data_IF_077633168836
#
_entry.id   IF_077633168836
#
_cell.length_a   1.000
_cell.length_b   1.000
_cell.length_c   1.000
_cell.angle_alpha   90.00
_cell.angle_beta   90.00
_cell.angle_gamma   90.00
#
_symmetry.space_group_name_H-M   'P 1'
#
loop_
_entity.id
_entity.type
_entity.pdbx_description
1 polymer ?
#
# COMPACT_ATOMS: atom_id res chain seq x y z
N UNK A 1 21.64 -10.24 2.79
CA UNK A 1 20.87 -9.01 2.18
C UNK A 1 21.15 -9.55 0.62
N UNK A 2 22.44 -9.61 0.28
CA UNK A 2 22.80 -9.66 -1.09
C UNK A 2 21.60 -11.22 -1.50
N UNK A 3 21.37 -12.36 -1.27
CA UNK A 3 20.43 -13.49 -1.84
C UNK A 3 18.98 -12.86 -1.92
N UNK A 4 18.65 -12.00 -1.10
CA UNK A 4 17.16 -11.19 -0.86
C UNK A 4 17.03 -10.15 -2.16
N UNK A 5 17.90 -9.89 -2.32
CA UNK A 5 18.11 -8.42 -3.14
C UNK A 5 18.41 -9.15 -4.44
N UNK A 6 18.46 -10.37 -5.04
CA UNK A 6 18.83 -11.05 -6.35
C UNK A 6 17.53 -11.80 -6.20
N UNK A 7 16.73 -12.37 -4.96
CA UNK A 7 15.17 -12.74 -5.50
C UNK A 7 13.91 -12.16 -5.54
N UNK A 8 14.17 -10.77 -5.05
CA UNK A 8 13.19 -9.63 -5.69
C UNK A 8 13.19 -8.91 -6.67
N UNK A 9 14.64 -8.90 -7.34
CA UNK A 9 15.15 -7.92 -8.03
C UNK A 9 14.97 -6.27 -7.62
N UNK A 10 15.24 -6.08 -6.42
CA UNK A 10 15.64 -4.73 -5.58
C UNK A 10 17.04 -4.24 -5.22
N UNK A 11 17.80 -3.44 -5.25
CA UNK A 11 18.91 -2.90 -5.16
C UNK A 11 19.19 -2.93 -3.85
N UNK A 12 18.44 -2.81 -2.85
CA UNK A 12 18.72 -2.28 -1.45
C UNK A 12 17.35 -3.09 -0.67
N UNK A 13 17.45 -3.62 0.35
CA UNK A 13 17.01 -4.11 1.46
C UNK A 13 17.07 -3.29 2.50
N UNK A 14 15.68 -3.28 3.48
CA UNK A 14 15.59 -2.64 4.91
C UNK A 14 15.29 -3.84 5.65
N UNK A 15 15.94 -4.41 6.41
CA UNK A 15 14.64 -5.31 7.58
C UNK A 15 14.29 -4.59 8.69
N UNK A 16 13.17 -4.94 8.99
CA UNK A 16 12.67 -4.17 10.16
C UNK A 16 12.30 -5.36 10.72
N UNK A 17 12.25 -5.39 12.52
CA UNK A 17 11.73 -6.49 13.34
C UNK A 17 10.20 -7.06 13.37
N UNK A 18 9.14 -6.76 12.60
CA UNK A 18 7.88 -6.99 12.43
C UNK A 18 7.52 -6.75 11.21
N UNK A 19 6.44 -7.22 10.74
CA UNK A 19 5.68 -6.84 9.34
C UNK A 19 5.17 -5.72 9.63
N UNK A 20 4.41 -5.30 10.73
CA UNK A 20 3.82 -4.03 10.85
C UNK A 20 4.88 -2.54 11.05
N UNK A 21 6.35 -3.39 11.21
CA UNK A 21 6.94 -1.98 11.48
C UNK A 21 7.63 -2.15 10.26
N UNK A 22 7.70 -2.94 9.36
CA UNK A 22 8.30 -2.54 7.54
C UNK A 22 7.06 -2.45 6.80
N UNK A 23 5.98 -2.32 7.37
CA UNK A 23 4.62 -1.84 6.72
C UNK A 23 4.22 -0.05 6.88
N UNK A 24 4.98 0.01 8.19
CA UNK A 24 4.75 1.54 9.19
C UNK A 24 6.14 2.62 8.29
N UNK A 25 7.07 1.80 8.29
CA UNK A 25 8.28 2.20 7.18
C UNK A 25 8.29 2.68 5.81
N UNK A 26 7.19 1.49 5.33
CA UNK A 26 7.60 1.84 3.94
C UNK A 26 6.06 2.87 3.56
N UNK A 27 5.15 3.08 4.14
CA UNK A 27 3.69 4.07 4.16
C UNK A 27 5.39 5.40 4.62
N UNK A 28 5.86 5.64 6.26
CA UNK A 28 6.95 6.83 5.86
C UNK A 28 7.71 7.28 4.56
N UNK A 29 8.10 6.07 4.11
CA UNK A 29 9.08 6.39 2.92
C UNK A 29 8.51 6.90 1.75
N UNK A 30 7.42 6.26 1.64
CA UNK A 30 6.45 6.63 0.28
C UNK A 30 5.69 7.81 0.46
N UNK A 31 5.08 8.94 1.84
CA UNK A 31 5.44 9.61 2.07
C UNK A 31 5.97 11.01 1.53
N UNK A 32 7.74 10.35 2.36
CA UNK A 32 8.76 11.47 2.40
C UNK A 32 8.74 11.36 0.71
N UNK A 33 9.05 10.20 -0.04
CA UNK A 33 9.12 10.53 -1.82
C UNK A 33 7.91 11.35 -2.48
N UNK A 34 7.05 10.72 -1.75
CA UNK A 34 5.78 11.79 -2.41
C UNK A 34 6.01 13.48 -1.91
N UNK A 35 6.36 13.79 -0.78
CA UNK A 35 6.88 15.14 -0.54
C UNK A 35 7.92 15.74 -1.62
N UNK A 36 8.86 14.32 -1.42
CA UNK A 36 10.20 15.16 -2.05
C UNK A 36 10.39 15.10 -3.46
N UNK A 37 10.22 14.34 -4.08
CA UNK A 37 10.41 13.40 -5.65
C UNK A 37 8.64 13.95 -6.62
N UNK A 38 7.68 13.50 -5.90
CA UNK A 38 6.68 13.59 -6.82
C UNK A 38 5.98 14.95 -6.62
N UNK A 39 6.27 15.82 -5.68
CA UNK A 39 5.86 17.20 -5.07
C UNK A 39 4.67 17.28 -5.38
N UNK A 40 4.23 16.32 -4.08
CA UNK A 40 2.60 16.40 -4.21
C UNK A 40 2.95 17.31 -2.46
N UNK A 41 2.02 17.90 -2.54
CA UNK A 41 1.60 19.58 -1.39
C UNK A 41 1.59 18.55 -0.11
N UNK A 42 2.58 19.43 0.64
CA UNK A 42 3.06 18.62 2.15
C UNK A 42 1.41 18.76 3.26
N UNK A 43 1.89 17.24 3.33
CA UNK A 43 0.26 16.50 4.05
C UNK A 43 -0.83 16.30 3.04
N UNK A 44 -0.91 16.13 1.89
CA UNK A 44 -1.82 15.81 1.06
C UNK A 44 -1.15 14.22 0.85
N UNK A 45 -0.12 13.45 0.84
CA UNK A 45 0.32 12.51 0.32
C UNK A 45 -0.66 11.25 0.71
N UNK A 46 -1.71 10.69 -0.34
CA UNK A 46 -2.31 9.63 -0.31
C UNK A 46 -1.99 8.34 -0.58
N UNK A 47 -1.74 7.32 0.66
CA UNK A 47 -1.48 5.89 0.13
C UNK A 47 -2.83 5.08 -0.04
N UNK A 48 -3.11 4.54 -1.07
CA UNK A 48 -3.83 3.24 -1.47
C UNK A 48 -3.76 1.99 -0.65
N UNK A 49 -4.84 0.99 -0.42
CA UNK A 49 -4.91 -0.06 0.42
C UNK A 49 -6.22 -1.12 -0.54
N UNK A 50 -6.05 -2.06 -0.56
CA UNK A 50 -6.74 -3.12 -1.23
C UNK A 50 -7.58 -3.24 -0.37
N UNK A 51 -9.40 -3.48 -0.40
CA UNK A 51 -10.61 -4.04 0.39
C UNK A 51 -10.07 -5.24 1.06
N UNK A 52 -10.21 -5.76 2.76
CA UNK A 52 -9.53 -6.93 2.99
C UNK A 52 -8.15 -7.01 3.70
N UNK A 53 -7.35 -5.80 3.39
CA UNK A 53 -6.15 -5.68 3.30
C UNK A 53 -5.92 -6.12 5.26
N UNK A 54 -4.72 -6.84 5.24
CA UNK A 54 -3.91 -6.79 6.67
C UNK A 54 -2.84 -6.76 6.66
N UNK A 55 -2.51 -6.06 7.36
CA UNK A 55 -0.71 -5.96 7.70
C UNK A 55 0.19 -5.54 8.87
N UNK A 56 -1.06 -5.45 10.16
CA UNK A 56 -1.17 -5.48 11.35
C UNK A 56 -2.05 -4.87 12.88
N UNK A 57 -1.70 -4.28 13.70
CA UNK A 57 -2.50 -3.95 14.47
C UNK A 57 -2.23 -2.75 15.02
N UNK A 58 -1.38 -2.03 14.67
CA UNK A 58 -1.33 -0.50 15.18
C UNK A 58 -2.46 0.14 14.18
N UNK A 59 -2.30 1.80 15.34
CA UNK A 59 -3.40 2.73 14.92
C UNK A 59 -3.51 3.24 13.43
N UNK A 60 -2.13 2.93 12.64
CA UNK A 60 -2.28 3.29 10.98
C UNK A 60 -2.74 2.31 10.51
N UNK A 61 -2.19 0.61 11.14
CA UNK A 61 -2.78 -0.17 10.27
C UNK A 61 -4.60 -0.38 10.64
N UNK A 62 -4.83 -0.47 11.96
CA UNK A 62 -6.56 -0.32 12.06
C UNK A 62 -7.12 0.65 10.97
N UNK A 63 -6.61 1.54 10.49
CA UNK A 63 -6.83 2.93 9.58
C UNK A 63 -7.48 2.96 8.17
N UNK A 64 -6.68 1.39 7.81
CA UNK A 64 -6.69 1.26 6.38
C UNK A 64 -7.50 -0.27 6.16
N UNK A 65 -7.81 -0.78 7.32
CA UNK A 65 -8.93 -1.73 7.49
C UNK A 65 -10.30 -1.45 7.11
N UNK A 66 -10.64 -2.39 6.37
CA UNK A 66 -12.16 -2.66 5.99
C UNK A 66 -13.02 -3.68 6.90
N UNK A 67 -12.33 -4.18 7.82
CA UNK A 67 -12.91 -5.47 8.91
C UNK A 67 -13.18 -4.41 10.00
N UNK A 68 -14.87 -4.32 10.56
CA UNK A 68 -15.17 -3.66 11.51
C UNK A 68 -14.83 -4.18 13.10
N UNK A 69 -14.25 -5.26 13.15
CA UNK A 69 -13.58 -5.91 14.38
C UNK A 69 -11.88 -5.23 14.53
N UNK A 70 -11.30 -4.80 13.52
CA UNK A 70 -10.03 -4.25 13.51
C UNK A 70 -10.12 -2.91 13.43
N UNK A 71 -11.32 -2.41 13.33
CA UNK A 71 -10.95 -0.56 13.26
C UNK A 71 -12.21 -0.16 13.99
N UNK A 72 -13.58 -0.66 14.42
CA UNK A 72 -14.77 -0.08 15.64
C UNK A 72 -13.88 0.33 16.35
N UNK A 73 -14.21 1.54 17.05
CA UNK A 73 -13.83 1.70 18.19
C UNK A 73 -12.41 2.27 18.56
N UNK A 74 -11.66 2.47 17.85
CA UNK A 74 -10.19 2.68 17.76
C UNK A 74 -9.87 3.75 16.88
N UNK A 75 -10.52 4.45 16.86
CA UNK A 75 -10.20 6.38 16.23
C UNK A 75 -9.60 7.06 17.13
N UNK A 76 -8.97 8.32 16.56
CA UNK A 76 -9.57 8.95 15.50
C UNK A 76 -8.65 8.30 14.96
N UNK A 77 -8.22 7.95 13.12
CA UNK A 77 -7.97 7.06 12.47
C UNK A 77 -6.22 7.87 11.89
N UNK A 78 -5.51 7.44 11.20
CA UNK A 78 -4.50 8.33 10.63
C UNK A 78 -4.69 8.75 9.12
N UNK A 79 -5.01 9.91 8.87
CA UNK A 79 -5.46 10.57 7.22
C UNK A 79 -3.99 9.83 6.47
N UNK A 80 -5.22 10.19 5.37
CA UNK A 80 -3.99 10.28 4.23
C UNK A 80 -4.33 8.35 3.45
N UNK A 81 -5.15 7.82 3.99
CA UNK A 81 -5.31 6.46 3.05
C UNK A 81 -6.37 6.37 2.65
N UNK A 82 -6.80 5.90 1.27
CA UNK A 82 -8.35 5.55 0.72
C UNK A 82 -8.12 3.87 0.47
N UNK A 83 -9.05 3.29 0.46
CA UNK A 83 -9.21 1.73 -0.38
C UNK A 83 -9.92 2.04 -1.43
N UNK A 84 -9.31 0.61 -2.06
CA UNK A 84 -10.02 -0.24 -3.41
C UNK A 84 -9.95 -1.22 -3.48
N UNK A 85 -11.19 -2.10 -3.96
CA UNK A 85 -11.38 -3.09 -4.03
C UNK A 85 -10.28 -3.97 -4.67
N UNK A 86 -9.78 -5.18 -3.69
CA UNK A 86 -8.78 -6.21 -4.02
C UNK A 86 -8.89 -6.49 -5.48
N UNK A 87 -8.08 -7.19 -6.34
CA UNK A 87 -7.96 -7.55 -7.49
C UNK A 87 -9.01 -7.14 -8.65
N UNK A 88 -8.81 -5.84 -8.64
CA UNK A 88 -9.58 -4.60 -9.30
C UNK A 88 -8.70 -3.36 -10.28
N UNK A 89 -8.55 -3.75 -11.43
CA UNK A 89 -7.46 -3.43 -12.00
C UNK A 89 -8.00 -1.87 -12.28
N UNK A 90 -9.27 -1.99 -13.05
CA UNK A 90 -10.22 -0.63 -13.46
C UNK A 90 -10.56 0.35 -12.13
N UNK A 91 -10.45 -0.25 -10.63
CA UNK A 91 -10.42 0.63 -9.98
C UNK A 91 -9.10 1.53 -9.60
N UNK A 92 -8.12 0.36 -9.89
CA UNK A 92 -7.05 1.28 -9.52
C UNK A 92 -6.69 2.62 -10.55
N UNK A 93 -6.61 1.98 -11.62
CA UNK A 93 -6.18 2.73 -12.96
C UNK A 93 -6.74 4.24 -13.01
N UNK A 94 -8.11 3.73 -12.30
CA UNK A 94 -9.42 5.44 -12.04
C UNK A 94 -8.74 6.05 -11.35
N UNK A 95 -8.60 5.83 -10.17
CA UNK A 95 -7.76 6.38 -9.13
C UNK A 95 -6.40 7.03 -9.28
N UNK A 96 -5.34 6.42 -9.60
CA UNK A 96 -4.19 6.74 -10.25
C UNK A 96 -4.34 7.86 -11.11
N UNK A 97 -5.27 7.96 -11.97
CA UNK A 97 -5.55 8.69 -12.87
C UNK A 97 -6.03 10.59 -12.61
N UNK A 98 -7.18 10.67 -11.60
CA UNK A 98 -7.79 11.28 -10.97
C UNK A 98 -7.20 11.86 -9.69
N UNK A 99 -6.17 11.01 -8.98
CA UNK A 99 -5.90 11.65 -8.21
C UNK A 99 -4.35 11.83 -8.09
N UNK A 100 -3.78 13.01 -8.06
CA UNK A 100 -2.23 13.12 -8.09
C UNK A 100 -1.34 13.36 -7.13
N UNK A 101 -2.20 12.78 -6.09
CA UNK A 101 -1.90 12.50 -4.37
C UNK A 101 -1.30 11.49 -3.76
N UNK A 102 -2.06 10.49 -4.22
CA UNK A 102 -1.49 9.05 -4.36
C UNK A 102 -0.22 8.81 -4.08
N UNK A 103 0.68 8.35 -3.32
CA UNK A 103 2.07 8.18 -3.49
C UNK A 103 2.66 6.28 -4.07
N UNK A 104 1.70 5.93 -3.28
CA UNK A 104 1.93 4.79 -3.19
C UNK A 104 0.70 3.50 -2.85
N UNK A 105 0.41 2.57 -3.50
CA UNK A 105 -0.42 1.12 -3.37
C UNK A 105 0.08 0.14 -2.52
N UNK A 106 -0.43 -0.02 -1.27
CA UNK A 106 0.06 -1.01 -0.50
C UNK A 106 -0.91 -2.49 -0.92
N UNK A 107 -0.67 -3.47 -1.27
CA UNK A 107 -1.14 -4.54 -1.54
C UNK A 107 -0.22 -5.91 -1.21
N UNK A 108 -1.08 -7.03 -0.71
CA UNK A 108 -0.66 -8.07 -0.74
C UNK A 108 -0.72 -8.56 -1.67
N UNK A 109 -0.07 -9.47 -2.30
CA UNK A 109 0.33 -10.55 -3.45
C UNK A 109 -0.90 -11.66 -3.32
N UNK A 110 -1.15 -12.32 -2.08
CA UNK A 110 -2.20 -12.92 -1.50
C UNK A 110 -2.78 -12.64 -0.39
N UNK A 111 -4.17 -12.19 -0.36
CA UNK A 111 -4.84 -12.23 1.05
C UNK A 111 -4.48 -13.13 1.90
N UNK A 112 -3.64 -12.87 3.14
CA UNK A 112 -4.11 -14.44 4.21
C UNK A 112 -5.25 -14.09 4.60
N UNK A 113 -4.84 -13.47 5.97
CA UNK A 113 -6.34 -13.00 6.95
C UNK A 113 -7.31 -13.03 6.07
N UNK A 114 -7.76 -12.56 5.06
CA UNK A 114 -9.05 -12.30 4.40
C UNK A 114 -9.63 -13.90 4.30
N UNK A 115 -9.06 -14.78 4.16
CA UNK A 115 -9.34 -16.05 3.76
C UNK A 115 -8.72 -16.99 2.43
N UNK A 116 -7.06 -16.35 2.60
CA UNK A 116 -5.98 -16.96 1.14
C UNK A 116 -6.94 -16.73 -0.54
N UNK A 117 -7.00 -15.05 -0.26
CA UNK A 117 -7.08 -14.72 -1.59
C UNK A 117 -6.17 -14.80 -2.63
N UNK A 118 -6.87 -15.29 -3.82
CA UNK A 118 -5.99 -15.33 -4.60
C UNK A 118 -6.17 -14.76 -5.36
N UNK A 119 -5.52 -13.50 -6.18
CA UNK A 119 -5.93 -12.73 -7.57
C UNK A 119 -6.01 -13.53 -8.54
N UNK A 120 -6.28 -12.61 -9.75
CA UNK A 120 -6.26 -12.91 -11.08
C UNK A 120 -4.56 -13.29 -11.37
N UNK A 121 -3.90 -14.43 -11.92
CA UNK A 121 -2.70 -14.38 -12.49
C UNK A 121 -1.87 -13.33 -13.09
N UNK A 122 -2.55 -12.05 -13.92
CA UNK A 122 -1.87 -10.91 -14.14
C UNK A 122 -2.26 -9.96 -13.58
N UNK A 123 -2.96 -10.16 -12.26
CA UNK A 123 -2.84 -8.82 -11.69
C UNK A 123 -1.82 -7.74 -10.72
N UNK A 124 -0.82 -8.80 -10.17
CA UNK A 124 0.12 -7.93 -9.82
C UNK A 124 0.67 -7.71 -11.20
N UNK A 125 1.46 -7.80 -12.20
CA UNK A 125 1.63 -7.54 -13.20
C UNK A 125 0.93 -6.16 -13.78
N UNK A 126 -0.32 -6.06 -13.99
CA UNK A 126 -0.87 -5.06 -13.93
C UNK A 126 -0.93 -3.64 -12.99
N UNK A 127 -0.82 -4.22 -12.04
CA UNK A 127 -0.37 -3.20 -10.60
C UNK A 127 0.55 -2.32 -10.61
N UNK A 128 2.15 -3.43 -11.33
CA UNK A 128 2.95 -3.15 -11.18
C UNK A 128 3.04 -2.16 -12.15
N UNK A 129 2.73 -2.40 -13.51
CA UNK A 129 2.69 -1.43 -15.04
C UNK A 129 2.27 0.10 -14.62
N UNK A 130 0.97 -0.33 -13.62
CA UNK A 130 0.29 0.91 -13.14
C UNK A 130 0.89 2.11 -12.55
N UNK A 131 1.34 1.26 -11.72
CA UNK A 131 2.11 1.99 -10.53
C UNK A 131 3.57 2.85 -11.47
N UNK A 132 3.79 2.23 -11.98
CA UNK A 132 4.98 2.97 -13.11
C UNK A 132 4.66 3.87 -13.92
N UNK A 133 3.62 3.81 -14.45
CA UNK A 133 2.76 4.66 -15.61
C UNK A 133 2.51 5.82 -15.01
N UNK A 134 1.73 6.04 -13.25
CA UNK A 134 1.47 6.82 -13.08
C UNK A 134 2.68 7.56 -12.04
N UNK A 135 3.67 7.15 -11.90
CA UNK A 135 4.84 7.34 -10.71
C UNK A 135 4.22 7.11 -9.22
N UNK A 136 4.25 5.94 -8.97
CA UNK A 136 3.51 5.59 -7.85
C UNK A 136 4.65 4.44 -7.54
N UNK A 137 4.71 4.53 -6.18
CA UNK A 137 5.61 3.20 -5.66
C UNK A 137 4.02 2.43 -5.25
#
# INVERSE_FOLDING_TARGET
>A
MEFATKIFGYEKLLPMNTGVEAGETAIKIARSWGYKKKKVPENCATVLFAQNNFWGRTISACSSSTDPTCYKHYGPFTPGFDIIPYNNINSLEYKLKNDPTIVAFMVEPIQGEAGVIIPDDDYMENVYNLCQKYNVL
#
